data_IF_881727852192
#
_entry.id   IF_881727852192
#
_cell.length_a   1.000
_cell.length_b   1.000
_cell.length_c   1.000
_cell.angle_alpha   90.00
_cell.angle_beta   90.00
_cell.angle_gamma   90.00
#
_symmetry.space_group_name_H-M   'P 1'
#
loop_
_entity.id
_entity.type
_entity.pdbx_description
1 polymer ?
#
# COMPACT_ATOMS: atom_id res chain seq x y z
N UNK A 1 -6.86 -7.28 14.65
CA UNK A 1 -8.17 -7.32 15.72
C UNK A 1 -9.06 -6.74 14.69
N UNK A 2 -9.27 -5.67 14.26
CA UNK A 2 -10.42 -4.90 13.80
C UNK A 2 -11.13 -5.85 12.47
N UNK A 3 -9.86 -6.09 11.74
CA UNK A 3 -10.78 -6.94 10.21
C UNK A 3 -11.42 -8.30 11.07
N UNK A 4 -11.27 -9.21 11.81
CA UNK A 4 -12.40 -10.19 12.40
C UNK A 4 -13.26 -9.60 13.31
N UNK A 5 -13.48 -8.28 13.86
CA UNK A 5 -14.85 -7.23 14.17
C UNK A 5 -15.63 -7.23 12.99
N UNK A 6 -15.18 -6.83 12.37
CA UNK A 6 -16.10 -6.49 10.84
C UNK A 6 -16.49 -7.75 10.43
N UNK A 7 -15.77 -8.93 10.36
CA UNK A 7 -16.72 -9.79 9.75
C UNK A 7 -17.73 -10.59 10.38
N UNK A 8 -17.91 -10.05 12.04
CA UNK A 8 -19.29 -10.26 12.36
C UNK A 8 -20.67 -9.67 11.74
N UNK A 9 -20.22 -8.54 11.25
CA UNK A 9 -21.13 -7.64 10.67
C UNK A 9 -21.81 -8.57 9.28
N UNK A 10 -22.91 -8.03 9.09
CA UNK A 10 -23.79 -8.73 7.85
C UNK A 10 -23.26 -7.14 6.67
N UNK A 11 -23.19 -7.87 5.50
CA UNK A 11 -22.85 -7.16 4.20
C UNK A 11 -23.50 -5.43 4.34
N UNK A 12 -25.13 -5.97 4.19
CA UNK A 12 -26.06 -5.21 4.31
C UNK A 12 -25.81 -4.12 5.59
N UNK A 13 -25.51 -4.45 6.71
CA UNK A 13 -25.45 -3.64 7.93
C UNK A 13 -24.42 -2.71 7.82
N UNK A 14 -22.84 -3.43 7.38
CA UNK A 14 -21.63 -2.37 6.91
C UNK A 14 -21.68 -1.60 5.81
N UNK A 15 -22.68 -1.76 4.81
CA UNK A 15 -22.75 -0.73 3.51
C UNK A 15 -23.48 0.32 4.15
N UNK A 16 -24.72 0.29 5.16
CA UNK A 16 -25.60 0.96 5.88
C UNK A 16 -24.82 1.98 6.52
N UNK A 17 -23.75 1.48 7.67
CA UNK A 17 -23.26 1.98 8.54
C UNK A 17 -22.45 3.18 7.82
N UNK A 18 -21.56 2.57 6.45
CA UNK A 18 -20.89 3.68 5.72
C UNK A 18 -21.09 4.66 4.72
N UNK A 19 -22.87 4.88 4.49
CA UNK A 19 -23.47 5.67 3.76
C UNK A 19 -23.21 6.55 4.60
N UNK A 20 -24.38 5.97 6.08
CA UNK A 20 -24.60 7.08 7.08
C UNK A 20 -22.95 7.92 7.45
N UNK A 21 -22.32 7.06 7.84
CA UNK A 21 -21.11 8.00 7.86
C UNK A 21 -19.97 9.08 6.64
N UNK A 22 -20.75 8.79 5.64
CA UNK A 22 -20.02 9.73 4.66
C UNK A 22 -21.35 10.35 4.25
N UNK A 23 -22.13 10.43 5.17
CA UNK A 23 -23.68 11.79 5.08
C UNK A 23 -24.54 11.09 4.03
N UNK A 24 -24.51 10.25 3.21
CA UNK A 24 -24.86 10.45 1.85
C UNK A 24 -26.52 9.22 2.03
N UNK A 25 -27.39 10.38 1.47
CA UNK A 25 -28.92 9.55 1.69
C UNK A 25 -29.14 8.44 1.00
N UNK A 26 -29.82 7.53 1.27
CA UNK A 26 -30.30 6.40 0.62
C UNK A 26 -30.70 6.10 -0.16
N UNK A 27 -31.81 7.24 -1.26
CA UNK A 27 -31.95 7.63 -2.36
C UNK A 27 -31.10 8.30 -3.31
N UNK A 28 -30.09 8.70 -3.27
CA UNK A 28 -28.75 9.50 -3.27
C UNK A 28 -28.40 8.06 -3.85
N UNK A 29 -27.45 7.98 -2.84
CA UNK A 29 -26.81 6.10 -3.15
C UNK A 29 -27.33 5.12 -4.05
N UNK A 30 -28.45 4.85 -3.55
CA UNK A 30 -28.91 4.30 -4.73
C UNK A 30 -29.00 4.61 -6.40
N UNK A 31 -29.49 6.36 -6.86
CA UNK A 31 -29.29 6.66 -7.82
C UNK A 31 -27.37 6.55 -8.21
N UNK A 32 -26.82 6.98 -7.64
CA UNK A 32 -25.21 6.54 -7.64
C UNK A 32 -24.73 5.47 -8.04
N UNK A 33 -25.26 4.21 -7.65
CA UNK A 33 -24.87 2.79 -8.31
C UNK A 33 -25.82 2.28 -8.99
N UNK A 34 -27.26 3.20 -9.35
CA UNK A 34 -27.75 2.62 -10.65
C UNK A 34 -28.33 1.66 -9.92
N UNK A 35 -29.21 1.25 -9.23
CA UNK A 35 -29.98 0.51 -8.89
C UNK A 35 -31.91 1.33 -8.09
N UNK A 36 -32.83 0.85 -7.92
CA UNK A 36 -33.90 0.58 -7.32
C UNK A 36 -33.90 1.35 -5.64
N UNK A 37 -34.01 2.34 -5.34
CA UNK A 37 -33.86 2.89 -3.81
C UNK A 37 -34.52 1.77 -3.07
N UNK A 38 -35.99 0.56 -3.44
CA UNK A 38 -36.25 -0.20 -2.80
C UNK A 38 -35.16 -1.65 -2.50
N UNK A 39 -34.92 -1.47 -3.84
CA UNK A 39 -33.43 -2.83 -4.04
C UNK A 39 -32.65 -2.29 -2.85
N UNK A 40 -31.72 -1.01 -3.09
CA UNK A 40 -30.99 -0.86 -1.86
C UNK A 40 -31.26 -0.96 -0.10
N UNK A 41 -32.58 -0.92 -0.32
CA UNK A 41 -33.15 -0.59 0.98
C UNK A 41 -32.97 -2.09 1.59
N UNK A 42 -33.75 -3.16 0.87
CA UNK A 42 -33.44 -4.66 1.00
C UNK A 42 -32.41 -5.18 1.37
N UNK A 43 -31.19 -4.79 0.77
CA UNK A 43 -29.99 -4.86 0.53
C UNK A 43 -29.32 -4.41 2.25
N UNK A 44 -29.67 -3.74 2.31
CA UNK A 44 -29.64 -2.70 3.62
C UNK A 44 -29.68 -3.57 5.05
N UNK A 45 -30.97 -4.07 4.31
CA UNK A 45 -31.81 -4.87 5.84
C UNK A 45 -31.57 -6.27 5.65
N UNK A 46 -30.29 -6.78 4.88
CA UNK A 46 -30.10 -7.97 4.61
C UNK A 46 -31.47 -9.09 4.41
N UNK A 47 -32.29 -8.43 3.90
CA UNK A 47 -33.27 -9.06 2.59
C UNK A 47 -33.23 -9.79 1.42
N UNK A 48 -31.57 -9.19 1.24
CA UNK A 48 -31.19 -9.52 -0.42
C UNK A 48 -29.93 -9.95 0.06
N UNK A 49 -29.55 -10.87 -0.58
CA UNK A 49 -27.93 -11.46 -0.75
C UNK A 49 -27.23 -10.70 -1.56
N UNK A 50 -25.97 -10.69 -1.18
CA UNK A 50 -24.96 -9.26 -1.68
C UNK A 50 -25.06 -9.14 -3.38
N UNK A 51 -25.00 -8.15 -3.64
CA UNK A 51 -24.62 -8.13 -5.37
C UNK A 51 -24.06 -8.54 -5.97
N UNK A 52 -23.62 -8.29 -7.02
CA UNK A 52 -22.78 -9.03 -8.22
C UNK A 52 -21.51 -8.23 -7.99
N UNK A 53 -20.37 -8.52 -8.65
CA UNK A 53 -18.76 -8.16 -8.22
C UNK A 53 -19.27 -6.54 -8.70
N UNK A 54 -19.38 -6.09 -9.95
CA UNK A 54 -19.33 -4.92 -10.67
C UNK A 54 -20.27 -3.82 -9.69
N UNK A 55 -21.58 -4.45 -9.04
CA UNK A 55 -22.30 -3.62 -7.92
C UNK A 55 -21.26 -2.88 -6.47
N UNK A 56 -20.30 -4.43 -6.08
CA UNK A 56 -20.02 -4.07 -4.93
C UNK A 56 -18.97 -3.38 -5.09
N UNK A 57 -18.08 -3.32 -6.33
CA UNK A 57 -16.96 -2.07 -6.92
C UNK A 57 -17.77 -1.00 -7.05
N UNK A 58 -18.91 -0.46 -7.28
CA UNK A 58 -19.19 0.95 -7.06
C UNK A 58 -19.80 1.39 -5.98
N UNK A 59 -20.29 0.18 -4.83
CA UNK A 59 -20.52 0.51 -3.56
C UNK A 59 -19.04 1.22 -2.75
N UNK A 60 -17.89 0.30 -3.25
CA UNK A 60 -16.38 0.38 -2.73
C UNK A 60 -15.95 1.67 -2.96
N UNK A 61 -16.09 2.25 -4.23
CA UNK A 61 -15.51 3.17 -4.64
C UNK A 61 -16.63 4.68 -4.16
N UNK A 62 -17.73 4.65 -4.44
CA UNK A 62 -18.56 5.99 -3.46
C UNK A 62 -18.51 6.22 -2.55
N UNK A 63 -18.66 4.37 -1.00
CA UNK A 63 -18.80 4.90 -0.09
C UNK A 63 -17.29 5.24 0.61
N UNK A 64 -16.29 4.57 -0.38
CA UNK A 64 -14.64 4.83 0.07
C UNK A 64 -14.26 3.55 1.07
N UNK A 65 -14.61 2.64 0.94
CA UNK A 65 -14.49 1.11 1.74
C UNK A 65 -13.52 0.08 0.71
N UNK A 66 -13.12 -0.89 1.63
CA UNK A 66 -12.39 -1.60 1.59
C UNK A 66 -12.70 -2.78 1.06
N UNK A 67 -12.32 -2.76 -0.35
CA UNK A 67 -13.26 -3.49 -1.71
C UNK A 67 -13.11 -5.21 -0.87
N UNK A 68 -12.13 -5.71 -1.14
CA UNK A 68 -11.88 -6.95 -0.51
C UNK A 68 -12.35 -7.55 0.72
N UNK A 69 -12.60 -6.74 2.01
CA UNK A 69 -13.82 -6.54 2.81
C UNK A 69 -14.96 -6.91 2.13
N UNK A 70 -15.48 -5.96 1.25
CA UNK A 70 -16.70 -5.76 0.85
C UNK A 70 -17.23 -7.27 0.22
N UNK A 71 -16.36 -8.10 -0.72
CA UNK A 71 -16.15 -9.29 -1.25
C UNK A 71 -16.15 -10.24 -0.48
N UNK A 72 -15.42 -10.03 0.67
CA UNK A 72 -15.61 -11.24 1.61
C UNK A 72 -17.13 -11.50 2.72
N UNK A 73 -17.54 -9.86 2.64
CA UNK A 73 -19.03 -9.27 3.21
C UNK A 73 -19.88 -10.58 2.42
N UNK A 74 -19.99 -10.36 1.07
CA UNK A 74 -20.42 -10.50 0.37
C UNK A 74 -20.75 -12.15 0.18
N UNK A 75 -19.38 -12.72 0.10
CA UNK A 75 -19.42 -14.08 0.29
C UNK A 75 -20.08 -14.67 1.38
N UNK A 76 -19.90 -14.68 2.26
CA UNK A 76 -20.08 -14.41 3.98
C UNK A 76 -22.11 -14.49 3.90
N UNK A 77 -22.35 -13.75 2.94
CA UNK A 77 -23.92 -13.63 2.77
C UNK A 77 -24.54 -14.43 1.75
N UNK A 78 -23.94 -15.11 1.13
CA UNK A 78 -24.08 -16.36 0.31
C UNK A 78 -23.76 -17.56 0.82
N UNK A 79 -23.24 -17.35 1.76
CA UNK A 79 -22.34 -18.53 2.42
C UNK A 79 -21.91 -19.49 1.81
N UNK A 80 -21.10 -18.66 0.71
CA UNK A 80 -20.01 -18.81 -0.65
C UNK A 80 -18.93 -18.18 -0.10
N UNK A 81 -17.25 -18.48 -1.17
CA UNK A 81 -16.22 -18.13 -1.49
C UNK A 81 -16.45 -16.27 -1.36
N UNK A 82 -16.11 -15.98 -1.57
CA UNK A 82 -15.93 -14.23 -2.20
C UNK A 82 -16.12 -14.22 -3.53
N UNK A 83 -16.78 -13.64 -4.07
CA UNK A 83 -17.42 -13.61 -5.68
C UNK A 83 -16.11 -13.34 -6.21
N UNK A 84 -14.94 -12.42 -6.38
CA UNK A 84 -13.73 -11.97 -6.74
C UNK A 84 -12.70 -13.51 -6.37
N UNK A 85 -13.04 -14.58 -5.57
CA UNK A 85 -11.93 -15.21 -5.73
C UNK A 85 -12.77 -16.27 -6.54
N UNK A 86 -13.55 -16.53 -6.46
CA UNK A 86 -14.58 -18.06 -7.37
C UNK A 86 -14.08 -16.84 -9.07
N UNK A 87 -14.23 -15.81 -9.42
CA UNK A 87 -14.32 -15.15 -11.00
C UNK A 87 -12.52 -15.79 -11.17
N UNK A 88 -11.93 -15.57 -9.86
CA UNK A 88 -10.26 -15.28 -10.25
C UNK A 88 -9.77 -17.31 -10.00
N UNK A 89 -10.65 -18.09 -9.71
CA UNK A 89 -10.46 -19.57 -9.80
C UNK A 89 -10.77 -20.06 -11.28
N UNK A 90 -11.71 -19.27 -11.55
CA UNK A 90 -12.67 -19.84 -13.10
C UNK A 90 -11.61 -19.56 -14.23
N UNK A 91 -10.73 -18.39 -13.85
CA UNK A 91 -10.29 -18.03 -15.04
C UNK A 91 -9.02 -18.32 -14.84
N UNK A 92 -8.44 -19.03 -13.66
CA UNK A 92 -7.29 -19.39 -13.68
C UNK A 92 -6.91 -20.80 -13.18
N UNK A 93 -7.34 -21.99 -14.00
CA UNK A 93 -7.61 -23.23 -13.63
C UNK A 93 -6.36 -24.20 -12.91
N UNK A 94 -5.12 -23.39 -12.41
CA UNK A 94 -3.89 -24.11 -11.89
C UNK A 94 -3.91 -23.82 -10.89
N UNK A 95 -4.79 -22.83 -10.75
CA UNK A 95 -5.17 -22.25 -8.95
C UNK A 95 -5.61 -23.54 -8.21
N UNK A 96 -6.63 -24.31 -8.66
CA UNK A 96 -7.71 -25.42 -8.49
C UNK A 96 -6.51 -26.65 -8.09
N UNK A 97 -5.36 -26.90 -8.82
CA UNK A 97 -4.22 -27.47 -8.09
C UNK A 97 -3.63 -27.28 -7.09
N UNK A 98 -3.42 -26.12 -6.85
CA UNK A 98 -2.57 -25.41 -5.77
C UNK A 98 -3.65 -25.29 -4.72
N UNK A 99 -4.87 -25.21 -4.75
CA UNK A 99 -6.08 -25.23 -3.69
C UNK A 99 -5.76 -26.62 -3.06
N UNK A 100 -6.13 -27.31 -4.13
CA UNK A 100 -6.13 -29.31 -3.56
C UNK A 100 -4.76 -29.50 -3.07
N UNK A 101 -3.71 -29.29 -3.26
CA UNK A 101 -2.42 -29.51 -2.81
C UNK A 101 -2.65 -28.62 -0.65
N UNK A 102 -2.71 -27.37 -0.93
CA UNK A 102 -2.99 -26.93 0.51
C UNK A 102 -3.73 -27.63 1.35
N UNK A 103 -5.48 -27.94 0.43
CA UNK A 103 -6.54 -29.28 1.41
C UNK A 103 -5.87 -30.62 1.72
N UNK A 104 -5.03 -30.71 0.46
CA UNK A 104 -4.30 -32.60 1.14
C UNK A 104 -2.97 -32.67 2.13
N UNK A 105 -2.36 -31.25 2.12
CA UNK A 105 -1.27 -31.15 3.11
C UNK A 105 -1.90 -30.96 4.61
N UNK A 106 -2.82 -31.03 5.20
CA UNK A 106 -3.21 -30.25 6.44
C UNK A 106 -2.76 -29.58 7.37
N UNK A 107 -2.56 -28.58 6.24
CA UNK A 107 -1.64 -27.53 7.23
C UNK A 107 -2.28 -26.82 8.45
N UNK A 108 -1.38 -26.72 9.06
CA UNK A 108 -1.75 -25.97 10.11
C UNK A 108 -2.28 -24.40 10.23
N UNK A 109 -2.82 -23.87 10.99
CA UNK A 109 -3.03 -22.09 10.74
C UNK A 109 -1.92 -21.55 10.79
N UNK A 110 -1.09 -21.50 11.52
CA UNK A 110 0.29 -21.15 11.50
C UNK A 110 1.03 -21.44 10.26
N UNK A 111 0.84 -22.44 9.29
CA UNK A 111 1.78 -22.91 8.52
C UNK A 111 0.77 -22.15 7.17
N UNK A 112 -0.07 -21.98 7.26
CA UNK A 112 -1.16 -21.15 6.41
C UNK A 112 -0.76 -19.35 6.70
N UNK A 113 -0.53 -19.02 7.49
CA UNK A 113 -0.09 -17.56 7.56
C UNK A 113 0.95 -17.53 7.29
N UNK A 114 2.17 -18.65 7.24
CA UNK A 114 3.40 -18.54 6.96
C UNK A 114 3.63 -18.51 5.65
N UNK A 115 2.67 -19.15 4.78
CA UNK A 115 2.52 -19.43 3.41
C UNK A 115 2.03 -17.82 2.77
N UNK A 116 0.99 -17.67 3.15
CA UNK A 116 0.50 -15.83 3.06
C UNK A 116 1.38 -14.91 2.93
N UNK A 117 2.35 -14.75 4.14
CA UNK A 117 3.08 -13.94 4.70
C UNK A 117 4.26 -13.74 3.52
N UNK A 118 5.17 -14.99 2.96
CA UNK A 118 5.77 -15.54 1.82
C UNK A 118 5.40 -14.65 0.47
N UNK A 119 4.22 -15.06 0.57
CA UNK A 119 3.43 -14.70 -0.77
C UNK A 119 3.43 -12.96 -0.88
N UNK A 120 3.23 -12.57 0.32
CA UNK A 120 2.75 -11.19 0.65
C UNK A 120 4.47 -10.56 0.06
N UNK A 121 5.41 -11.29 0.86
CA UNK A 121 7.00 -10.84 0.78
C UNK A 121 7.73 -10.65 -0.67
N UNK A 122 6.89 -11.93 -1.35
CA UNK A 122 7.72 -12.15 -2.69
C UNK A 122 7.04 -10.66 -4.05
N UNK A 123 5.59 -10.68 -3.50
CA UNK A 123 4.77 -9.77 -4.16
C UNK A 123 5.00 -7.69 -4.08
N UNK A 124 5.60 -7.88 -2.48
CA UNK A 124 5.83 -6.18 -2.39
C UNK A 124 6.66 -5.75 -3.37
N UNK A 125 5.80 -4.73 -3.90
CA UNK A 125 7.21 -3.48 -4.25
C UNK A 125 7.37 -2.71 -3.27
N UNK A 126 8.80 -2.05 -4.43
CA UNK A 126 9.36 -0.82 -3.86
C UNK A 126 9.43 0.36 -4.63
N UNK A 127 8.78 1.49 -4.67
CA UNK A 127 9.24 2.83 -5.28
C UNK A 127 9.89 3.84 -4.69
N UNK A 128 11.41 3.72 -5.06
CA UNK A 128 11.79 5.30 -4.62
C UNK A 128 12.65 5.94 -5.35
N UNK A 129 12.32 6.91 -4.22
CA UNK A 129 12.38 8.60 -5.43
C UNK A 129 13.20 9.06 -5.15
N UNK A 130 14.20 9.22 -6.05
CA UNK A 130 15.11 9.54 -6.08
C UNK A 130 15.76 10.87 -6.95
N UNK A 131 14.62 11.63 -7.39
CA UNK A 131 14.82 12.56 -8.85
C UNK A 131 15.33 13.51 -8.31
N UNK A 132 15.10 14.24 -6.64
CA UNK A 132 15.81 15.57 -6.40
C UNK A 132 17.33 15.83 -6.68
N UNK A 133 17.25 17.30 -6.82
CA UNK A 133 18.60 17.84 -7.23
C UNK A 133 19.56 18.15 -6.26
N UNK A 134 19.06 17.52 -4.70
CA UNK A 134 19.90 17.37 -3.51
C UNK A 134 20.84 19.10 -3.24
N UNK A 135 20.45 20.34 -3.89
CA UNK A 135 20.69 21.42 -3.77
C UNK A 135 21.72 21.93 -2.50
N UNK A 136 20.92 21.75 -1.63
CA UNK A 136 21.04 21.37 0.01
C UNK A 136 22.51 21.32 0.68
N UNK A 137 23.12 20.27 -0.19
CA UNK A 137 24.20 19.51 0.30
C UNK A 137 25.70 20.33 -0.99
N UNK A 138 25.47 21.16 -1.61
CA UNK A 138 26.58 21.80 -2.49
C UNK A 138 27.13 21.19 -3.89
N UNK A 139 28.66 21.31 -2.88
CA UNK A 139 29.50 20.80 -3.77
C UNK A 139 29.68 19.34 -3.42
N UNK A 140 28.69 18.67 -2.42
CA UNK A 140 28.83 17.06 -2.66
C UNK A 140 27.71 16.15 -3.83
N UNK A 141 26.82 17.25 -3.84
CA UNK A 141 26.02 17.38 -5.03
C UNK A 141 25.86 17.50 -6.35
N UNK A 142 26.92 18.10 -6.51
CA UNK A 142 27.48 19.08 -8.23
C UNK A 142 27.36 17.98 -9.09
N UNK A 143 28.29 16.69 -8.89
CA UNK A 143 28.23 15.71 -9.88
C UNK A 143 27.84 14.11 -9.61
N UNK A 144 26.72 14.51 -8.42
CA UNK A 144 26.34 12.91 -8.05
C UNK A 144 24.85 13.26 -7.60
N UNK A 145 23.71 12.32 -7.53
CA UNK A 145 22.73 12.30 -6.97
C UNK A 145 22.77 12.14 -5.43
N UNK A 146 22.10 12.60 -4.87
CA UNK A 146 22.22 12.21 -3.36
C UNK A 146 21.76 11.27 -2.74
N UNK A 147 21.59 10.30 -3.46
CA UNK A 147 21.27 8.73 -2.69
C UNK A 147 23.00 7.98 -3.42
N UNK A 148 23.24 8.68 -4.23
CA UNK A 148 24.50 8.29 -4.62
C UNK A 148 26.22 8.50 -3.73
N UNK A 149 25.90 9.31 -2.81
CA UNK A 149 26.54 9.68 -1.96
C UNK A 149 27.02 8.53 -0.90
N UNK A 150 28.02 8.45 -0.68
CA UNK A 150 29.13 7.09 -0.07
C UNK A 150 29.02 7.01 1.32
N UNK A 151 28.78 6.53 2.04
CA UNK A 151 28.67 6.33 3.37
C UNK A 151 29.05 4.93 3.67
N UNK A 152 30.32 5.15 4.04
CA UNK A 152 31.27 3.91 4.84
C UNK A 152 31.48 2.86 3.34
N UNK A 153 31.81 3.35 2.33
CA UNK A 153 32.36 2.37 1.46
C UNK A 153 30.80 1.35 0.41
N UNK A 154 29.65 2.37 0.50
CA UNK A 154 28.38 2.09 -0.09
C UNK A 154 27.47 3.18 0.01
N UNK A 155 27.17 3.43 -0.81
CA UNK A 155 26.14 4.40 -1.50
C UNK A 155 24.86 4.16 -0.41
N UNK A 156 24.09 5.82 -0.17
CA UNK A 156 22.98 5.64 0.31
C UNK A 156 22.03 4.48 -0.40
N UNK A 157 21.37 4.83 -1.66
CA UNK A 157 20.28 3.89 -2.36
C UNK A 157 21.06 2.50 -1.88
N UNK A 158 22.14 2.17 -2.09
CA UNK A 158 22.81 0.84 -2.05
C UNK A 158 22.74 -0.33 -0.76
N UNK A 159 22.61 0.50 0.33
CA UNK A 159 21.98 0.45 1.85
C UNK A 159 20.70 0.17 1.71
N UNK A 160 19.72 0.89 1.14
CA UNK A 160 18.27 0.82 1.04
C UNK A 160 18.27 -0.45 0.15
N UNK A 161 18.93 -0.44 -1.03
CA UNK A 161 18.62 -1.64 -1.64
C UNK A 161 18.79 -2.99 -1.12
N UNK A 162 20.10 -3.07 -0.19
CA UNK A 162 20.47 -3.88 0.44
C UNK A 162 19.37 -4.73 1.48
N UNK A 163 18.97 -3.66 1.79
CA UNK A 163 17.75 -3.23 3.07
C UNK A 163 16.46 -4.65 2.30
N UNK A 164 15.66 -3.81 1.74
CA UNK A 164 15.09 -4.51 0.70
C UNK A 164 15.12 -5.89 0.29
N UNK A 165 16.31 -6.15 -0.33
CA UNK A 165 16.10 -7.56 -0.70
C UNK A 165 16.31 -8.44 0.64
N UNK A 166 17.27 -7.88 1.60
CA UNK A 166 17.55 -8.60 2.80
C UNK A 166 15.91 -9.63 3.42
N UNK A 167 14.81 -8.43 2.90
CA UNK A 167 13.69 -8.97 3.22
C UNK A 167 12.82 -9.23 2.30
N UNK A 168 13.37 -10.04 1.58
CA UNK A 168 12.46 -11.01 0.64
C UNK A 168 12.16 -10.05 -0.78
N UNK A 169 12.34 -8.71 -0.64
CA UNK A 169 12.15 -7.55 -1.89
C UNK A 169 12.99 -7.44 -2.94
N UNK A 170 12.68 -8.40 -4.11
CA UNK A 170 13.37 -8.38 -5.25
C UNK A 170 12.56 -7.19 -6.27
N UNK A 171 11.03 -6.48 -6.08
CA UNK A 171 11.07 -5.63 -7.59
C UNK A 171 11.13 -4.31 -6.48
N UNK A 172 11.83 -4.10 -7.32
CA UNK A 172 12.41 -2.55 -6.88
C UNK A 172 12.76 -1.83 -8.17
N UNK A 173 11.41 -0.69 -8.28
CA UNK A 173 11.69 0.53 -8.84
C UNK A 173 12.33 1.99 -8.45
N UNK A 174 12.80 2.52 -9.24
CA UNK A 174 13.83 3.83 -8.35
C UNK A 174 13.45 4.73 -9.91
N UNK A 175 12.84 6.28 -9.24
CA UNK A 175 12.52 7.24 -10.14
C UNK A 175 13.50 8.00 -9.96
N UNK A 176 13.96 8.58 -11.09
CA UNK A 176 15.47 9.50 -11.64
C UNK A 176 14.95 10.72 -12.33
N UNK A 177 16.15 11.94 -11.78
CA UNK A 177 15.76 12.61 -12.37
C UNK A 177 17.59 13.01 -12.40
N UNK A 178 17.64 14.02 -11.71
CA UNK A 178 18.77 14.44 -11.64
C UNK A 178 20.14 13.74 -11.74
N UNK A 179 20.75 14.40 -12.86
CA UNK A 179 22.13 13.26 -12.76
C UNK A 179 21.56 11.34 -12.89
N UNK A 180 20.85 10.84 -13.86
CA UNK A 180 20.36 9.66 -13.75
C UNK A 180 20.98 8.47 -14.22
N UNK A 181 22.18 9.42 -15.02
CA UNK A 181 23.53 7.95 -15.24
C UNK A 181 24.06 7.41 -14.38
N UNK A 182 23.91 8.49 -12.95
CA UNK A 182 25.02 8.10 -12.16
C UNK A 182 24.24 6.88 -11.45
N UNK A 183 22.90 6.58 -11.60
CA UNK A 183 22.06 5.26 -10.69
C UNK A 183 22.27 4.67 -11.74
N UNK A 184 22.79 3.57 -11.30
CA UNK A 184 22.71 2.30 -12.23
C UNK A 184 22.68 1.02 -11.37
N UNK A 185 22.15 0.35 -11.03
CA UNK A 185 22.22 -0.67 -9.99
C UNK A 185 21.82 -1.51 -10.68
N UNK A 186 21.89 -3.07 -11.38
CA UNK A 186 21.49 -4.10 -11.58
C UNK A 186 20.24 -4.97 -11.44
N UNK A 187 18.88 -5.21 -11.28
CA UNK A 187 17.55 -6.07 -11.45
C UNK A 187 17.13 -4.73 -10.79
N UNK A 188 16.97 -3.57 -11.39
CA UNK A 188 16.35 -2.36 -10.89
C UNK A 188 15.75 -1.98 -11.88
N UNK A 189 14.08 -1.61 -11.74
CA UNK A 189 13.25 -0.83 -12.51
C UNK A 189 13.89 0.76 -12.62
N UNK A 190 13.86 1.29 -13.70
CA UNK A 190 13.96 2.89 -13.86
C UNK A 190 12.83 3.42 -14.84
N UNK A 191 12.88 4.63 -13.76
CA UNK A 191 11.50 5.42 -14.37
C UNK A 191 11.97 7.33 -14.22
N UNK A 192 12.69 7.63 -15.21
CA UNK A 192 12.58 9.14 -15.39
C UNK A 192 12.03 10.11 -15.23
N UNK A 193 12.04 10.66 -14.35
CA UNK A 193 11.13 12.02 -14.24
C UNK A 193 12.13 13.26 -15.02
N UNK A 194 11.32 13.57 -16.09
CA UNK A 194 11.90 14.55 -17.04
C UNK A 194 11.77 16.31 -16.36
N UNK A 195 10.93 16.00 -15.89
CA UNK A 195 10.35 17.76 -15.18
C UNK A 195 11.09 17.75 -13.62
N UNK A 196 11.86 17.10 -13.27
CA UNK A 196 12.60 17.23 -11.67
C UNK A 196 13.17 18.24 -11.28
N UNK A 197 13.36 19.04 -12.26
CA UNK A 197 13.58 20.52 -11.61
C UNK A 197 12.48 21.70 -11.05
N UNK A 198 11.22 21.49 -12.18
CA UNK A 198 9.70 22.30 -11.70
C UNK A 198 8.79 21.43 -10.89
N UNK A 199 8.98 20.18 -10.59
CA UNK A 199 7.91 19.69 -10.07
C UNK A 199 8.19 18.78 -8.25
N UNK A 200 7.39 18.92 -7.18
CA UNK A 200 7.66 18.33 -6.41
C UNK A 200 7.97 16.65 -6.39
N UNK A 201 8.13 16.14 -4.99
CA UNK A 201 7.96 15.01 -4.79
C UNK A 201 7.02 14.28 -4.94
N UNK A 202 5.60 14.47 -4.67
CA UNK A 202 4.49 13.66 -4.71
C UNK A 202 3.96 13.38 -6.82
N UNK A 203 4.60 14.82 -7.47
CA UNK A 203 4.93 14.10 -8.75
C UNK A 203 5.47 13.31 -9.39
N UNK A 204 6.74 13.18 -8.64
CA UNK A 204 8.02 12.30 -8.83
C UNK A 204 7.25 10.77 -8.97
N UNK A 205 6.44 11.01 -7.61
CA UNK A 205 6.06 9.42 -7.25
C UNK A 205 5.03 9.03 -8.26
N UNK A 206 4.41 9.82 -9.02
CA UNK A 206 3.61 9.79 -10.39
C UNK A 206 4.24 9.34 -11.53
N UNK A 207 5.72 9.86 -11.88
CA UNK A 207 6.25 8.39 -12.82
C UNK A 207 6.37 7.62 -12.55
N UNK A 208 5.68 6.99 -11.19
CA UNK A 208 5.94 5.61 -10.96
C UNK A 208 4.40 5.08 -10.91
N UNK A 209 3.67 5.82 -11.38
CA UNK A 209 1.83 5.42 -11.63
C UNK A 209 1.69 3.91 -11.82
N UNK A 210 2.28 3.90 -12.84
CA UNK A 210 2.42 2.12 -13.53
C UNK A 210 2.75 1.13 -12.86
N UNK A 211 3.52 1.08 -12.09
CA UNK A 211 4.04 0.31 -10.82
C UNK A 211 3.18 0.48 -9.54
N UNK A 212 2.29 1.59 -8.79
CA UNK A 212 1.68 1.45 -7.69
C UNK A 212 0.35 0.50 -7.94
N UNK A 213 0.50 -0.53 -7.91
CA UNK A 213 -0.77 -1.48 -7.71
C UNK A 213 -0.27 -2.35 -6.65
N UNK A 214 -1.03 -3.53 -5.92
CA UNK A 214 -1.22 -3.90 -4.98
C UNK A 214 -0.05 -3.29 -3.68
N UNK A 215 0.49 -4.52 -2.89
CA UNK A 215 1.47 -3.94 -1.91
C UNK A 215 2.81 -3.14 -2.30
N UNK A 216 2.71 -1.96 -1.81
CA UNK A 216 4.34 -1.30 -2.41
C UNK A 216 4.61 -0.86 -1.31
N UNK A 217 5.45 -0.32 -1.02
CA UNK A 217 6.60 1.13 0.00
C UNK A 217 6.97 1.60 -0.84
N UNK A 218 6.36 3.21 -0.47
CA UNK A 218 7.29 4.08 -0.97
C UNK A 218 8.56 4.56 -0.24
N UNK A 219 9.74 5.28 -0.63
CA UNK A 219 10.39 5.65 0.14
C UNK A 219 11.37 6.97 -0.62
N UNK A 220 11.67 7.66 -0.02
CA UNK A 220 12.92 8.72 -0.21
C UNK A 220 14.04 7.91 -0.55
N UNK A 221 15.08 8.11 -0.92
CA UNK A 221 16.32 8.15 -1.64
C UNK A 221 17.96 8.11 -0.24
N UNK A 222 17.17 9.02 0.30
CA UNK A 222 18.51 9.91 1.52
C UNK A 222 17.68 9.89 2.41
N UNK A 223 17.37 8.42 2.84
CA UNK A 223 16.45 8.11 4.45
C UNK A 223 17.64 6.09 4.67
N UNK A 224 18.27 6.44 5.68
CA UNK A 224 18.67 5.08 6.06
C UNK A 224 18.12 4.16 7.34
N UNK A 225 17.25 3.00 7.33
CA UNK A 225 16.68 2.42 8.05
C UNK A 225 16.99 0.77 8.13
N UNK A 226 16.73 0.20 9.22
CA UNK A 226 17.19 -1.19 9.45
C UNK A 226 16.13 -2.20 8.65
N UNK A 227 16.51 -3.45 8.37
CA UNK A 227 15.79 -4.52 7.96
C UNK A 227 14.33 -4.51 9.30
N UNK A 228 14.42 -4.52 10.26
CA UNK A 228 12.89 -4.40 11.03
C UNK A 228 12.23 -3.48 10.93
N UNK A 229 12.65 -2.25 10.06
CA UNK A 229 11.95 -1.20 9.94
C UNK A 229 10.67 -1.68 8.60
N UNK A 230 10.92 -2.07 7.52
CA UNK A 230 10.48 -3.34 6.49
C UNK A 230 9.92 -4.08 6.78
N UNK A 231 10.59 -4.99 7.73
CA UNK A 231 9.70 -6.29 8.04
C UNK A 231 8.29 -5.46 9.10
N UNK A 232 8.25 -4.49 9.77
CA UNK A 232 6.94 -3.85 10.66
C UNK A 232 6.20 -3.56 9.18
N UNK A 233 6.61 -2.93 8.13
CA UNK A 233 5.78 -2.84 7.03
C UNK A 233 4.83 -3.94 6.44
N UNK A 234 5.80 -5.04 6.13
CA UNK A 234 5.56 -6.52 5.69
C UNK A 234 4.25 -6.67 6.47
N UNK A 235 4.62 -6.98 7.90
CA UNK A 235 3.47 -7.90 9.08
C UNK A 235 2.58 -6.46 8.84
N UNK A 236 2.48 -5.01 8.82
CA UNK A 236 1.45 -4.40 9.02
C UNK A 236 0.05 -4.76 8.26
N UNK A 237 -1.23 -5.06 9.06
CA UNK A 237 -2.64 -5.27 8.53
C UNK A 237 -3.42 -3.73 7.60
N UNK A 238 -2.74 -2.98 7.71
CA UNK A 238 -3.07 -1.57 7.81
C UNK A 238 -3.45 -1.09 6.01
N UNK A 239 -4.29 -0.46 5.38
CA UNK A 239 -4.52 -0.52 3.85
C UNK A 239 -3.49 0.41 4.18
N UNK A 240 -3.08 1.91 4.87
CA UNK A 240 -1.55 2.81 4.53
C UNK A 240 -0.90 2.63 6.00
N UNK A 241 -0.03 2.50 5.53
CA UNK A 241 1.25 2.69 7.06
C UNK A 241 2.22 3.54 6.77
N UNK A 242 2.58 3.98 7.47
CA UNK A 242 3.55 5.01 7.35
C UNK A 242 4.61 5.41 8.64
N UNK A 243 6.24 5.06 7.98
CA UNK A 243 7.06 4.87 9.23
C UNK A 243 7.59 6.41 9.43
N UNK A 244 7.84 6.68 10.85
CA UNK A 244 7.50 7.86 11.83
C UNK A 244 9.28 7.44 12.80
N UNK A 245 9.79 8.76 13.02
CA UNK A 245 11.23 8.21 13.84
C UNK A 245 10.43 9.40 15.03
N UNK A 246 10.33 8.93 16.08
CA UNK A 246 9.99 9.46 17.73
C UNK A 246 10.80 9.90 17.86
N UNK A 247 12.26 9.60 17.60
CA UNK A 247 13.63 10.56 18.52
C UNK A 247 13.63 11.67 17.26
N UNK A 248 13.40 12.06 16.36
CA UNK A 248 13.65 12.95 15.69
C UNK A 248 13.87 14.29 15.63
N UNK A 249 13.37 14.94 17.11
CA UNK A 249 13.57 16.16 17.56
C UNK A 249 15.29 16.36 17.80
N UNK A 250 15.74 15.16 18.36
CA UNK A 250 17.18 14.94 18.96
C UNK A 250 18.22 15.65 17.38
N UNK A 251 17.76 15.36 16.32
CA UNK A 251 18.55 15.46 15.70
C UNK A 251 18.52 16.92 14.82
N UNK A 252 17.45 17.83 15.24
CA UNK A 252 17.59 19.51 15.36
C UNK A 252 17.91 20.23 15.82
N UNK A 253 18.86 19.65 17.59
CA UNK A 253 19.52 20.66 17.97
C UNK A 253 20.41 21.02 17.63
N UNK A 254 20.60 22.57 17.62
CA UNK A 254 21.69 23.11 16.96
C UNK A 254 21.89 23.20 15.64
N UNK A 255 20.86 22.67 15.11
CA UNK A 255 20.96 22.90 13.39
C UNK A 255 20.26 24.63 12.88
N UNK A 256 21.57 24.64 12.13
CA UNK A 256 21.15 26.39 11.59
C UNK A 256 20.62 26.25 10.05
N UNK A 257 20.87 24.77 9.31
CA UNK A 257 20.46 25.24 7.90
C UNK A 257 19.02 23.96 7.97
N UNK A 258 17.72 23.99 7.61
CA UNK A 258 17.11 23.33 7.49
C UNK A 258 16.48 23.49 8.94
N UNK A 259 16.00 24.47 9.27
CA UNK A 259 15.40 24.58 11.19
C UNK A 259 14.10 23.53 10.90
N UNK A 260 13.84 23.18 12.75
CA UNK A 260 12.67 22.19 13.06
C UNK A 260 11.73 22.68 12.27
N UNK A 261 11.15 24.03 11.86
CA UNK A 261 9.59 24.26 11.40
C UNK A 261 9.50 23.33 9.95
N UNK A 262 10.69 23.18 9.29
CA UNK A 262 10.81 22.42 8.23
C UNK A 262 10.84 20.97 7.86
N UNK A 263 10.30 20.54 9.09
CA UNK A 263 9.91 18.99 9.61
C UNK A 263 8.91 18.70 9.10
N UNK A 264 9.31 17.75 8.79
CA UNK A 264 7.68 16.98 7.84
C UNK A 264 7.39 15.99 9.02
N UNK A 265 6.17 16.14 9.83
CA UNK A 265 5.35 16.31 10.81
C UNK A 265 4.28 14.93 10.43
N UNK A 266 3.89 13.95 11.36
CA UNK A 266 2.58 13.14 11.70
C UNK A 266 2.26 13.54 12.90
N UNK A 267 1.00 13.59 13.16
CA UNK A 267 -0.07 13.56 13.81
C UNK A 267 -0.66 12.17 14.29
N UNK A 268 -0.25 11.48 15.08
CA UNK A 268 -1.33 10.56 15.51
C UNK A 268 -1.57 10.35 16.49
N UNK A 269 -3.31 9.78 17.15
CA UNK A 269 -3.55 9.24 18.03
C UNK A 269 -3.01 8.33 19.11
N UNK A 270 -3.49 7.90 19.95
CA UNK A 270 -2.86 7.00 21.53
C UNK A 270 -2.97 5.63 20.64
N UNK A 271 -3.50 5.34 19.66
CA UNK A 271 -3.83 3.89 19.01
C UNK A 271 -2.93 4.29 17.87
N UNK A 272 -1.70 5.14 17.58
CA UNK A 272 -0.70 5.58 16.30
C UNK A 272 -1.65 4.89 15.06
N UNK A 273 -3.06 5.89 15.21
CA UNK A 273 -3.64 6.22 13.77
C UNK A 273 -3.23 7.69 13.65
N UNK A 274 -3.25 7.91 11.82
CA UNK A 274 -2.70 9.15 11.51
C UNK A 274 -4.13 9.70 10.83
#
# INVERSE_FOLDING_TARGET
>A
MKKLSILSQTFGSYIRSLRIKNNIGQRELAKKIGVAPSYLNDMEKNKRTAPRTDLIKKLSIILKADLDLLNDLAGNSKKTIAPDIVDYIENNPKIVSLLRAVKNSELSDDEIVNIEKKINESTTKVLIVAAGLGSRLKGHTENLPKCMLDFGGKTLLERQLSVYRNCGIDNISVVRGYKKNKINYKNIKYLDNKDYEKNNILNSIFYGEKVINGNIIIAYSDILFESSVVQRLLDSDHDISVVVDIDWRGYYVGRKDHPIEEAENVIFNSNNEV
#
